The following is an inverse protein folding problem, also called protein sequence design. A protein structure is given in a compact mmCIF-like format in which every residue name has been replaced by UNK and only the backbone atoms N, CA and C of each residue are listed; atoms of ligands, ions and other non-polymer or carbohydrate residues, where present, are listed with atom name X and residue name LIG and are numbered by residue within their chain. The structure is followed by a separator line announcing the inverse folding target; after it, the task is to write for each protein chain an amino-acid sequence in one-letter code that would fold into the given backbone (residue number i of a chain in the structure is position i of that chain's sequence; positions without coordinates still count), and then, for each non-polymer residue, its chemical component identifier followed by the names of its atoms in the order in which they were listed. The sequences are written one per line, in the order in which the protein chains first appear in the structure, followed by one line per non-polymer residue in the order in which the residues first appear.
data_IF_993345182553
#
_entry.id   IF_993345182553
#
_cell.length_a   1.000
_cell.length_b   1.000
_cell.length_c   1.000
_cell.angle_alpha   90.00
_cell.angle_beta   90.00
_cell.angle_gamma   90.00
#
_symmetry.space_group_name_H-M   'P 1'
#
loop_
_entity.id
_entity.type
_entity.pdbx_description
1 polymer ?
#
# COMPACT_ATOMS: atom_id res chain seq x y z
N UNK A 1 -5.71 11.40 -2.25
CA UNK A 1 -6.12 9.79 -2.86
C UNK A 1 -5.28 9.31 -3.43
N UNK A 2 -4.04 9.33 -3.71
CA UNK A 2 -3.51 8.00 -3.98
C UNK A 2 -2.73 7.06 -2.88
N UNK A 3 -2.58 7.97 -1.50
CA UNK A 3 -1.88 7.22 -0.40
C UNK A 3 -3.42 5.97 -0.22
N UNK A 4 -4.70 6.64 0.03
CA UNK A 4 -5.58 5.58 0.22
C UNK A 4 -5.87 4.38 -0.75
N UNK A 5 -5.43 4.69 -2.46
CA UNK A 5 -5.62 3.68 -3.27
C UNK A 5 -4.70 2.71 -2.75
N UNK A 6 -3.24 2.85 -2.54
CA UNK A 6 -2.24 2.29 -2.48
C UNK A 6 -1.79 1.02 -1.29
N UNK A 7 -2.99 1.80 -0.22
CA UNK A 7 -2.97 0.90 0.96
C UNK A 7 -4.12 -0.16 0.75
N UNK A 8 -5.34 0.18 0.28
CA UNK A 8 -6.28 -0.91 -0.04
C UNK A 8 -6.39 -1.58 -1.18
N UNK A 9 -5.51 -1.02 -2.48
CA UNK A 9 -5.06 -2.08 -3.42
C UNK A 9 -4.30 -3.03 -2.75
N UNK A 10 -2.65 -2.83 -2.19
CA UNK A 10 -1.91 -3.95 -1.71
C UNK A 10 -2.43 -4.53 -0.26
N UNK A 11 -3.77 -4.26 0.55
CA UNK A 11 -4.28 -5.11 1.31
C UNK A 11 -5.34 -5.88 0.91
N UNK A 12 -5.86 -5.74 -0.46
CA UNK A 12 -6.89 -6.49 -0.92
C UNK A 12 -6.24 -7.78 -1.94
N UNK A 13 -4.94 -7.33 -2.45
CA UNK A 13 -3.76 -8.04 -3.05
C UNK A 13 -3.39 -9.41 -2.15
N UNK A 14 -3.00 -8.61 -0.82
CA UNK A 14 -2.56 -9.56 0.21
C UNK A 14 -4.09 -10.64 0.97
N UNK A 15 -5.06 -10.19 1.36
CA UNK A 15 -5.98 -10.83 1.71
C UNK A 15 -6.51 -11.85 0.48
N UNK A 16 -6.84 -11.66 -1.09
CA UNK A 16 -6.77 -12.44 -1.96
C UNK A 16 -5.80 -14.15 -1.73
N UNK A 17 -4.73 -13.38 -1.48
CA UNK A 17 -3.95 -14.38 -1.16
C UNK A 17 -3.87 -15.45 -0.37
N UNK A 18 -3.97 -15.27 0.71
CA UNK A 18 -4.72 -15.56 1.74
C UNK A 18 -5.90 -16.28 1.88
N UNK A 19 -7.08 -16.05 0.99
CA UNK A 19 -8.26 -16.48 0.48
C UNK A 19 -8.19 -17.51 -0.74
N UNK A 20 -6.98 -17.41 -1.04
CA UNK A 20 -6.49 -18.91 -2.21
C UNK A 20 -5.88 -19.75 -1.32
N UNK A 21 -4.89 -19.61 0.07
CA UNK A 21 -4.13 -20.37 0.71
C UNK A 21 -5.22 -20.72 1.65
N UNK A 22 -5.85 -20.97 2.19
CA UNK A 22 -7.10 -21.32 2.61
C UNK A 22 -7.72 -22.68 1.94
N UNK A 23 -7.34 -22.38 0.93
CA UNK A 23 -8.18 -23.77 0.32
C UNK A 23 -9.34 -23.39 -1.51
N UNK A 24 -9.74 -22.17 -1.35
CA UNK A 24 -10.59 -21.33 -1.75
C UNK A 24 -10.55 -21.65 -3.67
N UNK A 25 -9.48 -21.76 -3.92
CA UNK A 25 -9.05 -21.55 -5.59
C UNK A 25 -7.51 -22.47 -5.94
N UNK A 26 -7.67 -23.62 -5.00
CA UNK A 26 -6.87 -25.23 -5.55
C UNK A 26 -5.74 -24.77 -4.52
N UNK A 27 -5.69 -23.99 -3.37
CA UNK A 27 -4.51 -24.05 -2.16
C UNK A 27 -3.57 -23.51 -2.78
N UNK A 28 -2.45 -23.70 -1.86
CA UNK A 28 -0.95 -23.48 -1.73
C UNK A 28 -0.29 -24.32 -3.23
N UNK A 29 0.24 -23.28 -3.77
CA UNK A 29 1.20 -24.31 -5.30
C UNK A 29 0.57 -24.13 -6.20
N UNK A 30 -0.87 -23.66 -6.46
CA UNK A 30 -1.44 -23.57 -7.51
C UNK A 30 -1.47 -22.25 -8.18
N UNK A 31 -1.62 -22.77 -9.21
CA UNK A 31 -1.15 -21.71 -10.73
C UNK A 31 -2.06 -19.95 -10.00
N UNK A 32 -3.81 -20.02 -9.41
CA UNK A 32 -3.97 -19.03 -8.67
C UNK A 32 -3.20 -18.28 -7.82
N UNK A 33 -2.44 -19.01 -7.01
CA UNK A 33 -1.85 -18.60 -5.87
C UNK A 33 -0.14 -18.26 -6.27
N UNK A 34 0.31 -18.56 -7.33
CA UNK A 34 1.40 -17.94 -8.11
C UNK A 34 0.56 -16.83 -8.44
N UNK A 35 -0.34 -16.20 -9.10
CA UNK A 35 -0.70 -15.16 -9.81
C UNK A 35 -0.98 -14.15 -8.56
N UNK A 36 -1.42 -14.65 -7.27
CA UNK A 36 -2.21 -13.51 -5.76
C UNK A 36 -0.55 -13.52 -5.74
N UNK A 37 0.48 -14.42 -5.21
CA UNK A 37 2.05 -13.98 -4.69
C UNK A 37 2.41 -12.91 -5.73
N UNK A 38 2.51 -13.01 -6.91
CA UNK A 38 3.19 -11.53 -7.31
C UNK A 38 2.07 -10.28 -7.50
N UNK A 39 0.61 -10.81 -7.18
CA UNK A 39 0.01 -9.69 -6.80
C UNK A 39 0.45 -8.62 -5.59
N UNK A 40 0.31 -9.64 -4.34
CA UNK A 40 1.08 -9.16 -3.63
C UNK A 40 2.28 -8.38 -3.05
N UNK A 41 3.62 -9.12 -3.69
CA UNK A 41 4.78 -8.69 -4.10
C UNK A 41 4.85 -7.46 -4.56
N UNK A 42 3.77 -6.85 -5.47
CA UNK A 42 3.70 -5.44 -6.28
C UNK A 42 2.63 -4.73 -5.09
N UNK A 43 1.64 -5.37 -4.20
CA UNK A 43 1.25 -4.75 -3.02
C UNK A 43 1.81 -4.20 -2.14
N UNK A 44 3.22 -4.77 -1.58
CA UNK A 44 3.45 -4.64 -0.39
C UNK A 44 4.13 -3.08 -0.43
N UNK A 45 4.96 -3.02 -1.17
CA UNK A 45 5.87 -1.18 -1.61
C UNK A 45 4.39 -0.56 -1.19
N UNK A 46 3.38 -0.42 -1.64
CA UNK A 46 2.25 0.47 -1.66
C UNK A 46 1.68 0.22 -0.47
N UNK A 47 1.28 -0.43 0.03
CA UNK A 47 0.76 -0.57 1.59
C UNK A 47 1.73 -0.12 2.84
N UNK A 48 2.76 -0.86 2.54
CA UNK A 48 3.90 -1.06 3.86
C UNK A 48 5.10 0.69 3.63
N UNK A 49 4.82 1.01 2.36
CA UNK A 49 6.16 2.19 2.28
C UNK A 49 5.48 3.19 1.89
N UNK A 50 5.03 3.37 0.21
CA UNK A 50 4.51 4.63 -0.32
C UNK A 50 3.11 5.06 0.22
N UNK A 51 2.03 4.19 0.55
CA UNK A 51 1.25 4.69 1.00
C UNK A 51 1.24 5.33 2.74
N UNK A 52 1.54 5.25 3.41
CA UNK A 52 1.64 5.61 4.60
C UNK A 52 2.51 6.62 4.54
N UNK A 53 3.93 7.01 4.00
CA UNK A 53 4.77 8.07 3.58
C UNK A 53 4.14 8.98 3.14
N UNK A 54 2.93 9.16 2.33
CA UNK A 54 2.55 10.36 1.29
C UNK A 54 1.55 10.64 2.69
N UNK A 55 1.36 10.38 3.85
CA UNK A 55 0.68 10.89 4.87
C UNK A 55 1.30 11.75 5.54
N UNK A 56 2.57 11.22 5.69
CA UNK A 56 3.58 12.09 6.41
C UNK A 56 4.40 13.09 5.69
N UNK A 57 4.24 12.58 4.76
CA UNK A 57 4.53 13.95 3.11
C UNK A 57 3.61 15.19 3.62
N UNK A 58 2.44 14.91 3.48
CA UNK A 58 1.59 15.98 3.42
C UNK A 58 1.36 16.88 5.23
N UNK A 59 1.32 16.30 6.16
CA UNK A 59 1.56 16.96 7.26
C UNK A 59 3.27 17.42 7.45
N UNK A 60 4.53 16.89 7.17
CA UNK A 60 5.71 17.35 7.13
C UNK A 60 5.64 18.98 6.22
N UNK A 61 5.28 19.17 4.97
CA UNK A 61 5.22 19.99 4.23
C UNK A 61 4.22 21.19 5.01
N UNK A 62 3.24 20.95 5.66
CA UNK A 62 2.30 22.00 6.04
C UNK A 62 3.33 22.43 7.47
N UNK A 63 3.70 21.62 8.01
CA UNK A 63 4.50 22.22 8.70
C UNK A 63 5.41 23.19 8.59
N UNK A 64 6.14 22.85 7.63
CA UNK A 64 7.73 23.49 7.45
C UNK A 64 7.07 25.12 6.75
N UNK A 65 6.22 24.56 5.84
CA UNK A 65 5.40 25.93 5.21
C UNK A 65 5.28 27.08 5.86
N UNK A 66 4.21 26.49 7.87
CA UNK A 66 3.91 27.18 8.34
C UNK A 66 5.41 27.61 9.12
N UNK A 67 6.24 26.98 9.39
CA UNK A 67 7.38 27.70 9.96
C UNK A 67 8.48 28.74 9.44
N UNK A 68 8.47 28.75 7.94
CA UNK A 68 9.01 29.43 6.76
C UNK A 68 8.78 30.45 6.48
N UNK A 69 7.22 30.79 6.84
CA UNK A 69 5.97 31.40 6.46
C UNK A 69 6.33 33.01 6.34
N UNK A 70 7.25 32.94 7.67
CA UNK A 70 7.64 34.60 7.82
C UNK A 70 8.66 35.05 7.58
N UNK A 71 9.79 33.99 6.97
CA UNK A 71 10.89 34.49 6.29
C UNK A 71 10.36 34.77 4.52
N UNK A 72 9.82 34.47 4.71
CA UNK A 72 9.37 34.10 3.05
C UNK A 72 7.80 35.71 2.72
N UNK A 73 7.56 35.97 3.71
CA UNK A 73 6.46 37.50 3.43
C UNK A 73 6.70 38.60 4.31
#
# INVERSE_FOLDING_TARGET
LLALMMANSGGAWDNAKKWIEEGHLGGKGSDPHKAAVVGDTVGDPFKDTSGPSLNILIKLMSVISLVLAPLFV
#
